data_IF_583355302158
#
_entry.id   IF_583355302158
#
_cell.length_a   1.000
_cell.length_b   1.000
_cell.length_c   1.000
_cell.angle_alpha   90.00
_cell.angle_beta   90.00
_cell.angle_gamma   90.00
#
_symmetry.space_group_name_H-M   'P 1'
#
loop_
_entity.id
_entity.type
_entity.pdbx_description
1 polymer ?
#
# COMPACT_ATOMS: atom_id res chain seq x y z
N UNK A 1 -6.77 22.28 18.99
CA UNK A 1 -6.48 20.64 19.13
C UNK A 1 -5.46 20.19 17.89
N UNK A 2 -4.62 21.11 17.85
CA UNK A 2 -3.32 20.81 16.36
C UNK A 2 -3.16 19.28 16.72
N UNK A 3 -3.60 18.15 16.31
CA UNK A 3 -3.34 17.25 15.25
C UNK A 3 -2.43 16.98 14.30
N UNK A 4 -0.97 16.50 14.42
CA UNK A 4 -0.24 16.54 14.11
C UNK A 4 -0.50 15.01 12.86
N UNK A 5 -0.41 15.64 11.42
CA UNK A 5 -0.59 14.56 10.71
C UNK A 5 0.67 13.15 10.60
N UNK A 6 0.42 11.74 10.97
CA UNK A 6 1.45 10.84 11.05
C UNK A 6 1.86 10.60 9.53
N UNK A 7 2.92 10.61 9.24
CA UNK A 7 3.39 9.74 7.66
C UNK A 7 3.06 8.34 7.78
N UNK A 8 2.61 7.86 6.00
CA UNK A 8 3.10 6.23 6.37
C UNK A 8 4.07 5.81 6.71
N UNK A 9 4.62 4.81 6.87
CA UNK A 9 5.83 3.65 7.21
C UNK A 9 6.62 3.30 5.77
N UNK A 10 5.42 3.17 4.98
CA UNK A 10 6.07 3.28 3.25
C UNK A 10 6.12 4.69 2.11
N UNK A 11 7.26 4.08 1.33
CA UNK A 11 7.12 5.20 0.12
C UNK A 11 7.11 4.30 -1.03
N UNK A 12 6.54 4.93 -2.30
CA UNK A 12 6.37 4.38 -3.45
C UNK A 12 7.68 3.69 -4.04
N UNK A 13 7.87 2.59 -4.93
CA UNK A 13 8.70 2.20 -4.93
C UNK A 13 9.53 0.97 -3.79
N UNK A 14 8.61 1.03 -2.75
CA UNK A 14 9.87 0.11 -1.54
C UNK A 14 8.91 -1.39 -1.82
N UNK A 15 9.57 -2.01 -1.76
CA UNK A 15 9.33 -3.70 -2.03
C UNK A 15 9.07 -4.17 -0.01
N UNK A 16 7.60 -4.33 -0.40
CA UNK A 16 7.31 -4.68 0.82
C UNK A 16 6.49 -6.28 1.34
N UNK A 17 6.56 -7.03 2.54
CA UNK A 17 5.91 -8.23 2.38
C UNK A 17 4.49 -7.69 2.94
N UNK A 18 3.22 -8.47 2.40
CA UNK A 18 2.16 -8.97 2.38
C UNK A 18 1.66 -9.63 3.55
N UNK A 19 0.77 -9.36 3.66
CA UNK A 19 -0.09 -10.84 4.45
C UNK A 19 -1.22 -11.58 3.77
N UNK A 20 -1.05 -12.76 4.19
CA UNK A 20 -1.95 -13.86 3.00
C UNK A 20 -2.98 -13.87 2.77
N UNK A 21 -3.56 -12.88 3.93
CA UNK A 21 -5.37 -12.29 3.55
C UNK A 21 -4.94 -10.79 3.83
N UNK A 22 -5.54 -10.31 3.44
CA UNK A 22 -5.98 -8.53 3.49
C UNK A 22 -6.17 -7.96 2.04
N UNK A 23 -5.92 -6.80 1.80
CA UNK A 23 -6.48 -5.87 1.40
C UNK A 23 -7.49 -5.95 0.38
N UNK A 24 -7.68 -4.39 -0.19
CA UNK A 24 -9.00 -4.63 -1.11
C UNK A 24 -8.39 -4.60 -2.58
N UNK A 25 -9.43 -5.20 -3.20
CA UNK A 25 -9.21 -4.99 -5.21
C UNK A 25 -9.69 -4.06 -5.33
N UNK A 26 -8.74 -3.11 -5.80
CA UNK A 26 -9.20 -1.39 -6.86
C UNK A 26 -9.02 -1.93 -8.20
N UNK A 27 -9.59 -1.54 -9.17
CA UNK A 27 -9.60 -1.49 -10.60
C UNK A 27 -9.63 -0.57 -10.96
N UNK A 28 -7.98 0.17 -11.59
CA UNK A 28 -7.81 1.43 -11.80
C UNK A 28 -8.74 1.49 -13.34
N UNK A 29 -9.46 1.91 -14.16
CA UNK A 29 -9.77 2.29 -15.10
C UNK A 29 -9.31 3.23 -15.76
N UNK A 30 -8.74 4.09 -15.42
CA UNK A 30 -7.87 5.21 -16.13
C UNK A 30 -6.87 5.02 -16.36
N UNK A 31 -6.17 5.37 -17.90
CA UNK A 31 -4.74 5.13 -18.71
C UNK A 31 -4.96 3.57 -19.38
N UNK A 32 -3.83 3.67 -19.84
CA UNK A 32 -3.75 2.53 -21.72
C UNK A 32 -3.94 1.26 -21.42
N UNK A 33 -3.54 0.83 -19.43
CA UNK A 33 -3.85 -0.32 -19.06
C UNK A 33 -5.04 -0.44 -18.10
N UNK A 34 -5.81 -1.17 -18.04
CA UNK A 34 -6.78 -1.90 -16.83
C UNK A 34 -5.89 -2.47 -16.06
N UNK A 35 -5.50 -1.93 -15.15
CA UNK A 35 -4.68 -2.84 -14.08
C UNK A 35 -5.15 -2.69 -12.80
N UNK A 36 -5.44 -4.19 -12.26
CA UNK A 36 -6.11 -4.60 -10.73
C UNK A 36 -5.03 -4.13 -9.89
N UNK A 37 -5.04 -4.03 -8.75
CA UNK A 37 -4.08 -3.47 -7.42
C UNK A 37 -4.80 -4.01 -6.04
N UNK A 38 -4.17 -3.88 -4.87
CA UNK A 38 -4.76 -4.44 -3.72
C UNK A 38 -4.18 -3.18 -3.07
N UNK A 39 -5.09 -2.69 -2.23
CA UNK A 39 -4.94 -1.44 -2.00
C UNK A 39 -4.87 -2.19 0.22
N UNK A 40 -3.98 -1.68 0.79
CA UNK A 40 -3.50 -2.16 2.03
C UNK A 40 -3.37 -1.05 3.03
N UNK A 41 -3.98 -1.23 4.28
CA UNK A 41 -3.94 -0.20 5.11
C UNK A 41 -2.17 -0.61 5.43
N UNK A 42 -1.42 0.68 5.76
CA UNK A 42 0.38 0.89 6.82
C UNK A 42 0.12 -0.38 7.68
N UNK A 43 -0.46 -0.30 8.92
CA UNK A 43 -0.25 -1.26 9.47
C UNK A 43 -0.44 -2.80 9.14
N UNK A 44 -1.17 -3.09 7.93
CA UNK A 44 -1.01 -4.38 7.66
C UNK A 44 0.26 -5.15 7.14
N UNK A 45 0.92 -3.79 6.83
CA UNK A 45 2.10 -4.60 5.89
C UNK A 45 2.80 -4.77 7.08
N UNK A 46 3.66 -5.95 6.81
CA UNK A 46 4.39 -7.05 7.67
C UNK A 46 6.17 -6.18 8.11
N UNK A 47 6.64 -6.11 6.91
CA UNK A 47 7.54 -5.36 6.62
C UNK A 47 8.07 -4.96 5.37
N UNK A 48 9.21 -3.81 5.27
CA UNK A 48 10.23 -3.53 3.92
C UNK A 48 11.29 -4.54 3.88
N UNK A 49 11.50 -5.24 2.51
CA UNK A 49 12.34 -5.97 2.05
C UNK A 49 13.68 -5.27 1.54
N UNK A 50 14.60 -4.81 2.31
CA UNK A 50 15.66 -4.47 2.06
C UNK A 50 16.65 -5.11 1.52
N UNK A 51 17.82 -5.27 0.36
CA UNK A 51 18.97 -5.22 0.15
C UNK A 51 20.00 -5.39 0.68
#
# INVERSE_FOLDING_TARGET
MDGKLIPNGVKAGDKVLLPEFGGQAVKLDEGPQKKEFLLYRDEEILGILQD
#
